data_IF_596917464118
#
_entry.id   IF_596917464118
#
_cell.length_a   1.000
_cell.length_b   1.000
_cell.length_c   1.000
_cell.angle_alpha   90.00
_cell.angle_beta   90.00
_cell.angle_gamma   90.00
#
_symmetry.space_group_name_H-M   'P 1'
#
loop_
_entity.id
_entity.type
_entity.pdbx_description
1 polymer ?
#
# COMPACT_ATOMS: atom_id res chain seq x y z
N UNK A 1 -6.13 -38.01 27.48
CA UNK A 1 -6.55 -36.38 27.96
C UNK A 1 -5.28 -35.27 26.63
N UNK A 2 -4.06 -35.75 27.60
CA UNK A 2 -2.96 -34.83 26.98
C UNK A 2 -2.45 -35.25 25.55
N UNK A 3 -2.78 -36.26 25.20
CA UNK A 3 -2.53 -36.42 23.85
C UNK A 3 -3.32 -35.88 22.72
N UNK A 4 -4.62 -35.75 23.25
CA UNK A 4 -5.29 -34.91 22.74
C UNK A 4 -5.61 -33.66 22.71
N UNK A 5 -4.86 -32.89 23.85
CA UNK A 5 -4.79 -31.59 23.51
C UNK A 5 -3.39 -31.30 22.59
N UNK A 6 -2.26 -32.00 22.56
CA UNK A 6 -1.44 -32.06 21.55
C UNK A 6 -1.55 -31.68 20.16
N UNK A 7 -2.46 -33.01 20.19
CA UNK A 7 -3.14 -33.19 18.63
C UNK A 7 -3.90 -31.98 18.37
N UNK A 8 -4.99 -31.40 19.43
CA UNK A 8 -5.47 -30.21 18.68
C UNK A 8 -4.40 -28.82 18.33
N UNK A 9 -3.35 -28.82 19.60
CA UNK A 9 -2.64 -27.79 19.54
C UNK A 9 -1.53 -27.66 18.62
N UNK A 10 -1.37 -29.21 18.13
CA UNK A 10 -0.93 -29.22 16.58
C UNK A 10 -1.67 -29.00 15.61
N UNK A 11 -2.87 -29.27 15.27
CA UNK A 11 -3.49 -29.27 14.26
C UNK A 11 -3.65 -27.59 14.30
N UNK A 12 -4.08 -27.06 15.14
CA UNK A 12 -4.21 -25.51 15.31
C UNK A 12 -3.05 -24.66 14.31
N UNK A 13 -2.25 -24.84 14.87
CA UNK A 13 -0.47 -24.11 15.01
C UNK A 13 -0.32 -25.09 13.02
N UNK A 14 -0.52 -25.94 12.57
CA UNK A 14 0.16 -26.81 11.93
C UNK A 14 -1.09 -26.28 10.33
N UNK A 15 -2.23 -25.82 10.39
CA UNK A 15 -2.83 -25.16 9.86
C UNK A 15 -2.69 -23.96 9.67
N UNK A 16 -2.20 -23.20 10.48
CA UNK A 16 -2.51 -21.58 10.60
C UNK A 16 -1.58 -21.78 8.83
N UNK A 17 -1.82 -20.59 7.88
CA UNK A 17 -1.76 -20.05 7.17
C UNK A 17 -0.47 -19.38 7.06
N UNK A 18 0.43 -18.93 8.18
CA UNK A 18 1.27 -18.09 8.38
C UNK A 18 2.53 -18.96 8.70
N UNK A 19 2.27 -20.46 9.22
CA UNK A 19 3.14 -20.99 9.73
C UNK A 19 3.85 -21.75 8.16
N UNK A 20 4.42 -21.38 8.13
CA UNK A 20 5.74 -21.72 7.26
C UNK A 20 6.93 -22.74 7.35
N UNK A 21 7.65 -23.13 5.99
CA UNK A 21 9.47 -23.20 6.51
C UNK A 21 9.99 -24.36 7.31
N UNK A 22 11.21 -24.21 7.88
CA UNK A 22 11.34 -25.26 9.41
C UNK A 22 10.39 -25.15 10.44
N UNK A 23 9.70 -24.05 10.55
CA UNK A 23 8.77 -24.34 12.09
C UNK A 23 7.96 -25.04 11.75
N UNK A 24 7.06 -25.20 10.90
CA UNK A 24 5.91 -26.02 10.17
C UNK A 24 6.78 -27.70 10.26
N UNK A 25 8.03 -27.42 9.83
CA UNK A 25 8.56 -29.16 9.38
C UNK A 25 8.53 -29.62 11.17
N UNK A 26 9.41 -28.82 11.78
CA UNK A 26 9.87 -28.87 13.48
C UNK A 26 8.57 -29.36 14.30
N UNK A 27 7.55 -28.80 14.05
CA UNK A 27 6.53 -29.10 14.48
C UNK A 27 5.93 -30.13 14.18
N UNK A 28 5.62 -30.78 12.93
CA UNK A 28 5.59 -31.80 12.25
C UNK A 28 6.20 -33.22 13.04
N UNK A 29 7.56 -33.33 13.00
CA UNK A 29 8.45 -34.06 13.57
C UNK A 29 8.18 -34.24 15.13
N UNK A 30 8.43 -33.09 15.59
CA UNK A 30 7.96 -32.92 17.18
C UNK A 30 7.18 -34.23 17.56
N UNK A 31 5.44 -33.45 16.92
CA UNK A 31 4.65 -34.63 16.95
C UNK A 31 4.78 -36.15 16.91
N UNK A 32 5.39 -35.90 15.63
CA UNK A 32 5.78 -37.77 15.46
C UNK A 32 6.34 -38.65 16.82
N UNK A 33 7.49 -37.83 17.14
CA UNK A 33 8.41 -37.92 17.77
C UNK A 33 7.17 -38.34 19.02
N UNK A 34 6.36 -36.97 19.63
CA UNK A 34 5.96 -37.62 21.23
C UNK A 34 5.34 -38.51 21.18
N UNK A 35 4.50 -38.82 19.87
CA UNK A 35 3.34 -39.72 19.36
C UNK A 35 3.80 -41.31 19.76
N UNK A 36 5.08 -41.36 18.98
CA UNK A 36 5.59 -42.42 18.96
C UNK A 36 6.01 -43.16 20.76
N UNK A 37 7.12 -41.72 21.37
CA UNK A 37 7.56 -41.83 22.37
C UNK A 37 6.00 -42.36 23.26
N UNK A 38 5.18 -41.86 23.45
CA UNK A 38 3.56 -41.92 24.66
C UNK A 38 3.50 -43.47 23.74
N UNK A 39 3.04 -43.99 22.74
CA UNK A 39 3.16 -45.34 22.21
C UNK A 39 3.99 -46.22 22.80
N UNK A 40 5.26 -46.23 22.55
CA UNK A 40 6.40 -46.69 23.30
C UNK A 40 6.49 -47.15 25.02
N UNK A 41 5.59 -46.17 25.59
CA UNK A 41 5.40 -45.88 27.06
C UNK A 41 4.75 -46.53 27.06
N UNK A 42 3.10 -46.42 26.72
CA UNK A 42 2.40 -47.48 26.73
C UNK A 42 2.25 -48.71 27.42
N UNK A 43 3.44 -49.32 25.91
CA UNK A 43 3.34 -50.38 25.63
C UNK A 43 3.93 -51.30 26.60
N UNK A 44 4.73 -50.25 27.23
CA UNK A 44 6.20 -51.03 28.47
C UNK A 44 5.52 -50.94 29.00
N UNK A 45 4.25 -50.00 29.56
CA UNK A 45 3.67 -50.39 31.08
C UNK A 45 2.75 -51.16 30.56
N UNK A 46 1.83 -51.55 29.77
CA UNK A 46 1.41 -52.72 29.85
C UNK A 46 1.94 -54.38 29.70
N UNK A 47 3.06 -54.42 28.63
CA UNK A 47 3.40 -55.61 29.57
C UNK A 47 4.17 -55.83 30.55
N UNK A 48 4.49 -54.42 31.63
CA UNK A 48 5.46 -54.93 32.73
C UNK A 48 4.29 -55.35 33.97
N UNK A 49 2.63 -55.12 33.33
CA UNK A 49 1.29 -55.39 34.34
C UNK A 49 0.84 -56.73 33.86
N UNK A 50 1.43 -57.29 32.65
CA UNK A 50 0.90 -58.31 31.75
C UNK A 50 0.51 -59.88 33.40
N UNK A 51 0.94 -60.30 33.40
CA UNK A 51 1.43 -61.38 34.71
C UNK A 51 1.07 -60.92 36.40
N UNK A 52 0.90 -59.64 36.22
CA UNK A 52 0.46 -59.47 37.56
C UNK A 52 2.14 -58.99 38.51
N UNK A 53 3.18 -59.41 37.97
CA UNK A 53 4.29 -59.05 38.58
C UNK A 53 5.22 -58.47 37.86
N UNK A 54 5.63 -56.94 38.37
CA UNK A 54 6.32 -55.86 38.19
C UNK A 54 7.83 -56.42 38.20
N UNK A 55 9.33 -56.63 37.50
CA UNK A 55 10.31 -57.16 37.26
C UNK A 55 11.35 -55.97 37.73
N UNK A 56 12.59 -56.45 38.22
CA UNK A 56 13.08 -54.88 37.87
C UNK A 56 13.61 -54.17 36.31
N UNK A 57 13.68 -55.44 35.87
CA UNK A 57 14.00 -55.48 34.29
C UNK A 57 13.07 -54.55 33.54
N UNK A 58 11.31 -55.22 33.66
CA UNK A 58 10.40 -54.47 33.20
C UNK A 58 10.29 -52.76 33.66
N UNK A 59 10.64 -52.66 35.26
CA UNK A 59 11.05 -51.43 35.69
C UNK A 59 11.72 -50.28 34.95
N UNK A 60 12.74 -50.91 34.74
CA UNK A 60 13.89 -49.94 34.12
C UNK A 60 13.02 -50.07 32.41
N UNK A 61 12.63 -50.69 31.88
CA UNK A 61 12.27 -50.37 30.92
C UNK A 61 11.22 -49.48 30.53
N UNK A 62 10.18 -49.44 31.47
CA UNK A 62 9.22 -48.37 31.68
C UNK A 62 10.30 -46.82 32.18
N UNK A 63 11.14 -46.89 32.87
CA UNK A 63 11.36 -45.56 33.43
C UNK A 63 12.36 -44.94 32.18
N UNK A 64 12.87 -45.66 31.66
CA UNK A 64 13.76 -45.22 30.29
C UNK A 64 12.78 -45.10 29.03
N UNK A 65 11.61 -45.59 28.89
CA UNK A 65 10.85 -44.83 28.34
C UNK A 65 9.91 -44.02 28.36
N UNK A 66 9.49 -43.81 29.74
CA UNK A 66 9.32 -42.42 30.23
C UNK A 66 10.47 -41.07 30.37
N UNK A 67 11.67 -41.40 30.25
CA UNK A 67 12.67 -40.53 30.33
C UNK A 67 12.72 -40.05 28.39
N UNK A 68 12.37 -40.98 27.41
CA UNK A 68 12.21 -40.76 26.42
C UNK A 68 10.60 -39.78 25.69
N UNK A 69 10.03 -40.41 26.37
CA UNK A 69 8.43 -39.68 26.39
C UNK A 69 8.66 -38.03 26.77
N UNK A 70 9.29 -38.12 28.37
CA UNK A 70 9.74 -36.57 28.58
C UNK A 70 10.27 -35.33 28.25
N UNK A 71 11.41 -36.15 27.02
CA UNK A 71 12.22 -35.65 26.48
C UNK A 71 11.48 -35.31 24.91
N UNK A 72 10.97 -35.89 24.79
CA UNK A 72 9.43 -35.90 22.90
C UNK A 72 8.73 -34.90 23.31
N UNK A 73 8.40 -35.03 24.64
CA UNK A 73 7.30 -33.73 25.63
C UNK A 73 8.09 -32.47 25.31
N UNK A 74 8.96 -32.34 25.88
CA UNK A 74 9.80 -30.78 25.90
C UNK A 74 9.90 -30.35 24.20
N UNK A 75 10.70 -31.53 23.68
CA UNK A 75 10.89 -30.99 22.32
C UNK A 75 9.41 -30.35 21.64
N UNK A 76 8.06 -30.96 21.54
CA UNK A 76 6.97 -30.81 20.87
C UNK A 76 7.08 -29.58 21.78
N UNK A 77 7.13 -29.04 23.21
CA UNK A 77 6.50 -27.77 23.65
C UNK A 77 7.33 -26.41 22.91
N UNK A 78 8.65 -26.98 22.79
CA UNK A 78 9.59 -26.27 21.97
C UNK A 78 9.28 -26.07 20.53
N UNK A 79 8.88 -26.60 19.97
CA UNK A 79 8.42 -26.45 18.35
C UNK A 79 7.34 -25.98 18.31
N UNK A 80 6.05 -26.24 19.62
CA UNK A 80 4.98 -25.12 19.81
C UNK A 80 5.46 -23.63 19.52
N UNK A 81 6.47 -23.21 20.64
CA UNK A 81 6.69 -21.85 20.80
C UNK A 81 7.37 -21.76 20.23
N UNK A 82 8.07 -22.33 18.95
CA UNK A 82 9.09 -21.85 17.95
C UNK A 82 7.97 -21.52 16.50
N UNK A 83 6.59 -22.17 16.45
CA UNK A 83 5.83 -22.18 15.99
C UNK A 83 4.93 -20.78 15.70
N UNK A 84 4.70 -20.35 17.52
CA UNK A 84 3.98 -19.23 17.51
C UNK A 84 4.77 -18.09 17.19
N UNK A 85 5.76 -18.44 17.53
CA UNK A 85 7.26 -17.06 17.15
C UNK A 85 6.92 -16.67 15.73
N UNK A 86 7.15 -17.90 14.83
CA UNK A 86 7.18 -17.84 13.40
C UNK A 86 5.86 -17.80 12.68
N UNK A 87 4.85 -17.71 13.57
CA UNK A 87 3.59 -16.64 13.03
C UNK A 87 3.43 -15.06 13.51
N UNK A 88 4.40 -14.52 14.24
CA UNK A 88 3.56 -13.44 15.10
C UNK A 88 4.93 -12.54 13.94
N UNK A 89 5.87 -13.24 14.14
CA UNK A 89 7.06 -12.66 13.23
C UNK A 89 6.25 -12.21 11.71
N UNK A 90 5.92 -13.24 11.17
CA UNK A 90 5.17 -13.13 9.54
C UNK A 90 4.14 -12.32 10.05
N UNK A 91 3.33 -12.10 10.61
CA UNK A 91 2.11 -10.96 11.00
C UNK A 91 3.20 -9.65 11.37
N UNK A 92 3.92 -9.60 11.99
CA UNK A 92 4.69 -8.45 12.31
C UNK A 92 5.51 -7.66 10.75
N UNK A 93 5.81 -8.59 9.88
CA UNK A 93 5.95 -8.23 9.01
C UNK A 93 5.62 -7.92 7.95
N UNK A 94 3.93 -8.24 7.85
CA UNK A 94 2.58 -7.61 6.99
C UNK A 94 2.43 -6.47 7.50
N UNK A 95 2.34 -6.31 9.11
CA UNK A 95 2.01 -5.22 9.93
C UNK A 95 2.89 -4.14 9.44
N UNK A 96 4.40 -4.20 9.58
CA UNK A 96 5.32 -3.30 8.90
C UNK A 96 5.18 -2.60 7.88
N UNK A 97 5.20 -3.87 6.75
CA UNK A 97 5.07 -3.48 5.56
C UNK A 97 3.73 -2.82 5.14
N UNK A 98 2.87 -3.11 5.54
CA UNK A 98 1.37 -2.15 5.20
C UNK A 98 1.65 -0.26 5.74
N UNK A 99 2.45 -0.56 6.92
CA UNK A 99 2.51 0.94 7.61
C UNK A 99 3.49 1.68 6.47
N UNK A 100 4.61 0.70 6.34
CA UNK A 100 5.67 1.24 5.24
C UNK A 100 4.86 2.14 4.22
N UNK A 101 4.19 0.84 3.60
CA UNK A 101 3.13 1.46 1.61
C UNK A 101 2.49 2.77 2.38
N UNK A 102 1.68 2.90 4.07
CA UNK A 102 0.78 3.88 4.20
C UNK A 102 1.36 5.39 4.46
N UNK A 103 2.52 5.43 4.73
CA UNK A 103 3.72 6.06 4.89
C UNK A 103 4.51 6.98 3.68
N UNK A 104 4.95 6.16 2.87
CA UNK A 104 4.94 6.33 1.10
C UNK A 104 3.58 6.98 0.68
N UNK A 105 2.50 6.52 0.80
CA UNK A 105 1.17 6.58 0.38
C UNK A 105 1.56 8.17 0.49
N UNK A 106 1.41 8.70 2.14
CA UNK A 106 1.16 9.94 2.49
C UNK A 106 1.91 11.05 1.86
N UNK A 107 3.36 10.49 1.94
CA UNK A 107 4.51 11.42 0.99
C UNK A 107 4.50 11.46 -0.56
N UNK A 108 3.61 10.58 -0.98
CA UNK A 108 3.76 10.83 -2.37
C UNK A 108 2.06 11.67 -2.80
N UNK A 109 1.34 11.78 -2.02
CA UNK A 109 0.46 12.34 -2.43
C UNK A 109 0.35 13.85 -1.85
N UNK A 110 1.58 14.41 -0.74
CA UNK A 110 1.35 15.70 -0.53
C UNK A 110 2.51 16.26 -1.80
N UNK A 111 3.62 15.49 -2.55
CA UNK A 111 4.17 15.72 -3.58
C UNK A 111 3.20 16.04 -4.53
N UNK A 112 2.43 14.57 -4.90
CA UNK A 112 1.28 15.07 -5.92
C UNK A 112 0.39 16.55 -5.79
N UNK A 113 -0.01 16.80 -4.46
CA UNK A 113 -0.66 17.80 -3.99
C UNK A 113 0.18 19.12 -4.42
N UNK A 114 1.52 19.04 -4.13
CA UNK A 114 2.50 20.04 -4.37
C UNK A 114 2.63 20.48 -5.56
N UNK A 115 2.75 19.92 -6.31
CA UNK A 115 2.62 19.99 -8.01
C UNK A 115 1.61 20.60 -8.48
N UNK A 116 0.43 19.80 -8.26
CA UNK A 116 -0.85 20.27 -8.50
C UNK A 116 -1.00 21.82 -8.43
N UNK A 117 -1.01 22.59 -6.63
CA UNK A 117 -0.68 23.37 -6.02
C UNK A 117 -0.01 24.70 -7.15
N UNK A 118 1.51 24.00 -7.33
CA UNK A 118 2.13 25.31 -7.83
C UNK A 118 1.74 25.06 -9.96
N UNK A 119 1.00 23.95 -10.28
CA UNK A 119 0.37 24.40 -11.99
C UNK A 119 -1.03 25.47 -11.84
N UNK A 120 -1.26 25.04 -10.56
CA UNK A 120 -2.69 26.04 -10.14
C UNK A 120 -1.93 27.39 -10.18
N UNK A 121 -0.96 27.55 -9.17
CA UNK A 121 -0.41 28.73 -9.31
C UNK A 121 0.27 29.59 -10.59
N UNK A 122 0.90 28.83 -11.01
CA UNK A 122 1.55 29.38 -12.77
C UNK A 122 0.06 29.32 -13.49
N UNK A 123 -0.71 28.81 -13.73
CA UNK A 123 -2.35 29.28 -14.30
C UNK A 123 -2.37 30.30 -13.70
N UNK A 124 -3.10 30.74 -12.59
CA UNK A 124 -3.47 31.61 -12.10
C UNK A 124 -2.12 33.27 -12.11
N UNK A 125 -1.06 33.34 -12.22
CA UNK A 125 -0.36 34.18 -12.67
C UNK A 125 -0.62 34.46 -14.24
N UNK A 126 -0.63 33.02 -15.40
CA UNK A 126 -0.63 33.42 -16.51
C UNK A 126 -2.07 34.30 -16.62
N UNK A 127 -3.19 33.58 -15.76
CA UNK A 127 -4.63 34.53 -15.68
C UNK A 127 -4.36 35.83 -15.41
N UNK A 128 -4.10 36.26 -14.54
CA UNK A 128 -3.88 37.75 -14.47
C UNK A 128 -2.99 38.83 -14.77
N UNK A 129 -2.22 38.17 -16.09
CA UNK A 129 -1.01 38.59 -16.93
C UNK A 129 -1.84 38.76 -17.47
N UNK A 130 -2.81 38.06 -18.19
CA UNK A 130 -3.42 37.86 -19.90
C UNK A 130 -4.62 39.00 -19.20
N UNK A 131 -5.14 38.91 -18.30
CA UNK A 131 -6.24 39.94 -17.96
C UNK A 131 -5.76 41.17 -18.35
N UNK A 132 -4.76 41.59 -17.66
CA UNK A 132 -3.91 42.91 -17.60
C UNK A 132 -3.98 43.15 -19.34
N UNK A 133 -3.03 42.52 -19.83
CA UNK A 133 -2.72 42.69 -21.11
C UNK A 133 -3.96 42.71 -22.50
N UNK A 134 -5.56 42.00 -22.19
CA UNK A 134 -6.55 42.24 -22.55
C UNK A 134 -6.96 43.25 -22.17
N UNK A 135 -6.83 44.46 -21.65
CA UNK A 135 -7.54 45.40 -20.80
C UNK A 135 -8.12 46.39 -21.44
N UNK A 136 -7.15 46.76 -22.77
CA UNK A 136 -7.18 47.68 -23.59
C UNK A 136 -7.88 47.86 -24.97
N UNK A 137 -7.63 46.00 -24.94
CA UNK A 137 -8.42 45.72 -26.00
C UNK A 137 -6.92 45.27 -27.44
N UNK A 138 -6.34 45.68 -26.97
CA UNK A 138 -4.96 45.54 -27.95
C UNK A 138 -3.91 44.63 -27.70
N UNK A 139 -3.50 43.79 -27.87
CA UNK A 139 -2.11 42.96 -27.61
C UNK A 139 -1.06 43.55 -28.13
N UNK A 140 0.30 43.84 -27.56
CA UNK A 140 1.36 44.14 -28.01
C UNK A 140 2.02 43.15 -28.37
N UNK A 141 3.22 43.10 -29.00
CA UNK A 141 3.94 42.12 -29.22
C UNK A 141 4.82 41.75 -28.19
N UNK A 142 5.47 42.49 -26.76
CA UNK A 142 5.88 42.54 -25.87
C UNK A 142 4.68 41.98 -24.85
N UNK A 143 3.47 42.09 -25.08
CA UNK A 143 2.72 41.40 -24.16
C UNK A 143 2.31 40.08 -24.41
N UNK A 144 1.95 39.90 -26.14
CA UNK A 144 2.29 38.49 -26.56
C UNK A 144 3.46 37.57 -25.85
N UNK A 145 4.89 38.03 -26.25
CA UNK A 145 6.24 37.38 -25.33
C UNK A 145 6.02 37.04 -24.38
N UNK A 146 5.59 38.21 -23.49
CA UNK A 146 5.03 37.80 -21.93
C UNK A 146 4.35 36.49 -21.22
N UNK A 147 3.39 36.82 -22.19
CA UNK A 147 2.59 35.62 -22.09
C UNK A 147 2.98 34.31 -22.82
N UNK A 148 4.00 34.07 -23.75
CA UNK A 148 4.39 33.22 -23.91
C UNK A 148 5.38 32.32 -22.89
N UNK A 149 6.27 33.34 -22.10
CA UNK A 149 7.04 33.11 -21.46
C UNK A 149 5.91 32.36 -20.05
N UNK A 150 5.01 32.84 -19.58
CA UNK A 150 3.80 32.31 -18.70
C UNK A 150 3.22 31.00 -19.12
N UNK A 151 2.68 30.87 -19.86
CA UNK A 151 2.71 29.70 -20.42
C UNK A 151 3.57 28.65 -20.60
N UNK A 152 5.07 28.63 -20.88
CA UNK A 152 6.19 27.79 -20.80
C UNK A 152 6.11 27.30 -19.28
N UNK A 153 6.11 28.66 -18.36
CA UNK A 153 5.78 28.72 -17.13
C UNK A 153 4.72 27.12 -16.49
N UNK A 154 3.44 27.21 -16.63
CA UNK A 154 2.69 26.52 -17.04
C UNK A 154 2.76 25.04 -17.19
N UNK A 155 3.41 25.08 -18.75
CA UNK A 155 3.61 23.19 -19.10
C UNK A 155 5.12 22.96 -18.36
N UNK A 156 5.98 23.54 -17.81
CA UNK A 156 6.94 22.92 -17.16
C UNK A 156 6.29 22.66 -15.45
N UNK A 157 5.20 23.53 -14.95
CA UNK A 157 4.72 23.48 -13.61
C UNK A 157 3.95 22.08 -14.01
N UNK A 158 3.28 21.75 -15.42
CA UNK A 158 2.21 20.54 -15.22
C UNK A 158 3.08 19.36 -15.49
N UNK A 159 4.05 19.71 -15.98
CA UNK A 159 5.06 18.05 -16.44
C UNK A 159 5.43 17.71 -15.05
N UNK A 160 6.04 18.81 -13.79
CA UNK A 160 6.15 18.23 -12.57
C UNK A 160 4.91 17.70 -11.99
N UNK A 161 3.60 18.16 -11.71
CA UNK A 161 2.74 17.76 -11.44
C UNK A 161 2.03 16.35 -11.99
N UNK A 162 2.65 16.29 -13.29
CA UNK A 162 2.61 14.94 -13.88
C UNK A 162 3.06 14.10 -13.11
N UNK A 163 4.56 14.05 -12.88
CA UNK A 163 5.70 12.83 -12.59
C UNK A 163 5.49 12.54 -11.17
N UNK A 164 4.76 13.66 -9.68
CA UNK A 164 4.78 13.54 -9.04
C UNK A 164 3.12 13.07 -8.84
N UNK A 165 2.09 12.76 -10.10
CA UNK A 165 0.64 12.33 -10.04
C UNK A 165 1.59 10.58 -10.13
N UNK A 166 1.73 10.42 -11.42
CA UNK A 166 2.33 8.89 -11.88
C UNK A 166 2.57 8.15 -10.41
N UNK A 167 3.78 8.77 -9.50
CA UNK A 167 4.44 8.27 -8.52
C UNK A 167 3.21 7.64 -7.26
N UNK A 168 2.26 8.59 -6.99
CA UNK A 168 1.38 8.14 -6.35
C UNK A 168 -0.06 6.87 -7.46
N UNK A 169 0.09 6.98 -8.23
CA UNK A 169 -0.64 6.45 -9.43
C UNK A 169 -0.38 4.91 -9.25
N UNK A 170 1.09 4.64 -9.39
CA UNK A 170 1.84 3.28 -9.10
C UNK A 170 1.73 3.03 -7.74
N UNK A 171 1.48 3.43 -7.02
CA UNK A 171 1.14 2.66 -5.65
C UNK A 171 -0.12 1.59 -5.88
N UNK A 172 0.78 0.58 -5.18
CA UNK A 172 0.42 -1.16 -5.06
C UNK A 172 -0.89 -1.28 -4.49
N UNK A 173 -1.30 -0.43 -3.66
CA UNK A 173 -2.47 -0.25 -2.50
C UNK A 173 -3.37 0.47 -3.45
N UNK A 174 -3.39 1.19 -4.02
CA UNK A 174 -4.14 1.70 -5.07
C UNK A 174 -4.95 1.39 -5.72
N UNK A 175 -6.02 0.75 -5.80
CA UNK A 175 -7.29 0.16 -6.78
C UNK A 175 -8.53 -0.02 -6.54
N UNK A 176 -9.49 -0.20 -7.63
CA UNK A 176 -10.22 0.19 -7.79
C UNK A 176 -10.72 1.40 -8.32
N UNK A 177 -11.89 2.38 -7.69
CA UNK A 177 -12.77 3.46 -7.60
C UNK A 177 -12.08 4.49 -8.09
N UNK A 178 -10.67 4.58 -6.56
CA UNK A 178 -9.81 5.81 -6.09
C UNK A 178 -8.85 5.88 -7.50
N UNK A 179 -8.82 4.78 -7.93
CA UNK A 179 -7.47 4.97 -9.11
C UNK A 179 -8.17 5.42 -10.16
N UNK A 180 -9.39 4.83 -10.42
CA UNK A 180 -10.01 5.07 -11.80
C UNK A 180 -10.15 6.89 -11.42
N UNK A 181 -10.77 7.53 -10.51
CA UNK A 181 -11.19 8.74 -10.52
C UNK A 181 -9.81 9.65 -10.10
N UNK A 182 -8.78 8.93 -9.92
CA UNK A 182 -7.10 9.83 -9.83
C UNK A 182 -6.99 10.43 -11.16
N UNK A 183 -7.10 9.17 -11.61
CA UNK A 183 -6.72 9.12 -13.30
C UNK A 183 -7.68 9.68 -13.88
N UNK A 184 -9.00 9.96 -14.32
CA UNK A 184 -9.82 10.98 -15.01
C UNK A 184 -9.78 12.12 -14.35
N UNK A 185 -9.71 12.94 -13.44
CA UNK A 185 -9.57 13.96 -12.35
C UNK A 185 -8.25 14.33 -12.68
N UNK A 186 -7.13 13.90 -13.15
CA UNK A 186 -5.43 14.25 -13.55
C UNK A 186 -5.57 14.54 -15.30
N UNK A 187 -6.35 13.75 -16.12
CA UNK A 187 -6.53 14.17 -17.79
C UNK A 187 -7.51 14.91 -17.68
N UNK A 188 -8.90 15.45 -17.03
CA UNK A 188 -9.84 16.42 -16.86
C UNK A 188 -8.41 18.18 -16.64
N UNK A 189 -7.78 17.96 -15.75
CA UNK A 189 -6.81 19.08 -15.29
C UNK A 189 -6.31 19.74 -16.56
N UNK A 190 -5.54 18.07 -17.26
CA UNK A 190 -4.66 18.41 -18.68
C UNK A 190 -5.22 18.84 -19.48
N UNK A 191 -6.53 18.16 -19.89
CA UNK A 191 -7.71 19.06 -20.89
C UNK A 191 -7.70 20.31 -20.60
N UNK A 192 -8.19 20.42 -19.44
CA UNK A 192 -8.83 21.91 -19.40
C UNK A 192 -7.26 22.85 -18.89
N UNK A 193 -6.13 22.59 -19.13
CA UNK A 193 -4.63 23.58 -19.47
C UNK A 193 -4.53 24.03 -21.13
N UNK A 194 -4.96 22.50 -21.77
CA UNK A 194 -4.41 22.80 -22.60
C UNK A 194 -5.72 23.43 -23.80
N UNK A 195 -6.57 23.56 -22.92
CA UNK A 195 -8.04 24.09 -23.58
C UNK A 195 -7.69 25.68 -23.35
N UNK A 196 -7.65 26.06 -21.91
CA UNK A 196 -6.73 27.53 -21.40
C UNK A 196 -5.81 28.52 -22.46
N UNK A 197 -4.82 27.41 -22.59
CA UNK A 197 -3.38 27.81 -22.86
C UNK A 197 -3.92 28.06 -24.94
N UNK A 198 -4.77 26.77 -25.53
CA UNK A 198 -5.06 27.03 -26.78
C UNK A 198 -5.71 28.60 -26.59
N UNK A 199 -6.98 28.51 -26.06
CA UNK A 199 -7.91 30.23 -26.01
C UNK A 199 -7.26 31.26 -25.70
N UNK A 200 -6.18 31.45 -25.06
CA UNK A 200 -5.28 32.23 -24.73
C UNK A 200 -4.20 32.78 -26.15
N UNK A 201 -3.87 31.62 -26.36
CA UNK A 201 -3.19 31.61 -28.21
C UNK A 201 -3.95 32.48 -29.11
N UNK A 202 -5.12 31.71 -29.18
CA UNK A 202 -6.30 32.17 -30.58
C UNK A 202 -6.38 33.48 -29.95
N UNK A 203 -6.73 34.23 -29.02
CA UNK A 203 -7.00 35.84 -28.41
C UNK A 203 -5.52 36.67 -29.04
N UNK A 204 -4.55 36.05 -28.74
CA UNK A 204 -3.40 37.41 -29.28
C UNK A 204 -3.01 36.93 -30.45
N UNK A 205 -3.50 36.24 -31.52
CA UNK A 205 -2.65 35.92 -32.26
C UNK A 205 -3.04 36.99 -33.78
N UNK A 206 -4.30 38.04 -33.58
CA UNK A 206 -3.90 39.17 -34.41
C UNK A 206 -3.65 40.12 -33.84
N UNK A 207 -3.36 40.60 -32.46
CA UNK A 207 -2.55 41.29 -31.58
C UNK A 207 -4.09 42.57 -31.33
N UNK A 208 -5.28 41.62 -31.13
CA UNK A 208 -6.51 42.46 -30.40
C UNK A 208 -7.09 41.42 -29.58
N UNK A 209 -7.53 41.88 -28.22
CA UNK A 209 -8.32 41.30 -27.21
C UNK A 209 -9.68 41.34 -27.31
N UNK A 210 -10.46 40.78 -28.08
CA UNK A 210 -11.90 41.27 -28.28
C UNK A 210 -12.70 40.63 -27.32
N UNK A 211 -13.88 41.75 -26.55
CA UNK A 211 -14.94 41.17 -25.64
C UNK A 211 -15.21 39.36 -25.46
N UNK A 212 -15.41 39.04 -26.38
CA UNK A 212 -15.67 37.53 -27.19
C UNK A 212 -14.00 36.48 -26.69
N UNK A 213 -13.15 36.80 -26.93
CA UNK A 213 -12.30 36.14 -26.64
C UNK A 213 -11.84 36.24 -25.09
N UNK A 214 -11.68 37.13 -24.79
CA UNK A 214 -11.73 37.54 -23.23
C UNK A 214 -12.86 36.04 -22.70
N UNK A 215 -14.01 36.65 -22.81
CA UNK A 215 -14.91 35.80 -22.01
C UNK A 215 -14.36 34.27 -22.48
N UNK A 216 -13.88 33.60 -23.39
CA UNK A 216 -14.06 32.58 -23.61
C UNK A 216 -12.40 32.10 -22.96
N UNK A 217 -11.46 33.33 -22.62
CA UNK A 217 -10.25 32.55 -22.11
C UNK A 217 -10.59 32.59 -20.42
N UNK A 218 -11.81 33.60 -20.09
CA UNK A 218 -12.48 33.38 -18.66
C UNK A 218 -13.28 32.01 -18.49
N UNK A 219 -14.04 31.63 -19.51
CA UNK A 219 -14.40 30.30 -18.85
C UNK A 219 -13.83 29.05 -19.42
N UNK A 220 -12.37 29.30 -19.81
CA UNK A 220 -11.38 27.85 -19.70
C UNK A 220 -10.47 28.01 -18.86
N UNK A 221 -10.25 29.20 -17.72
CA UNK A 221 -10.05 29.43 -16.51
C UNK A 221 -10.87 28.63 -15.78
N UNK A 222 -12.52 29.49 -15.55
CA UNK A 222 -12.81 28.39 -14.47
C UNK A 222 -12.73 26.96 -14.62
N UNK A 223 -13.18 26.40 -16.02
CA UNK A 223 -13.11 25.15 -16.35
C UNK A 223 -11.77 24.41 -15.75
N UNK A 224 -10.53 25.10 -15.72
CA UNK A 224 -9.64 24.84 -15.16
C UNK A 224 -9.51 25.16 -13.55
N UNK A 225 -10.16 25.50 -12.95
CA UNK A 225 -9.95 25.69 -11.35
C UNK A 225 -10.75 24.23 -10.78
N UNK A 226 -12.34 24.09 -11.42
CA UNK A 226 -12.90 23.02 -11.73
C UNK A 226 -12.32 21.73 -11.66
N UNK A 227 -11.28 21.72 -12.61
CA UNK A 227 -10.58 20.55 -13.06
C UNK A 227 -9.33 20.31 -11.48
N UNK A 228 -8.96 21.33 -11.37
CA UNK A 228 -8.09 21.78 -10.39
C UNK A 228 -8.66 21.05 -9.13
N UNK A 229 -10.06 21.59 -8.39
CA UNK A 229 -10.60 20.96 -7.49
C UNK A 229 -10.64 19.70 -7.28
N UNK A 230 -11.24 19.16 -8.35
CA UNK A 230 -11.57 17.70 -8.64
C UNK A 230 -10.20 16.53 -8.67
N UNK A 231 -9.08 17.41 -8.80
CA UNK A 231 -7.59 16.19 -8.77
C UNK A 231 -7.24 16.54 -7.08
N UNK A 232 -7.23 17.74 -7.03
CA UNK A 232 -7.21 17.93 -5.08
C UNK A 232 -7.67 16.91 -4.35
N UNK A 233 -9.46 16.79 -4.37
CA UNK A 233 -10.12 15.89 -4.10
C UNK A 233 -9.81 14.36 -4.41
N UNK A 234 -9.12 14.07 -5.53
CA UNK A 234 -9.03 12.78 -5.60
C UNK A 234 -7.75 12.30 -5.16
N UNK A 235 -6.47 13.00 -5.30
CA UNK A 235 -5.03 13.32 -4.22
C UNK A 235 -5.66 12.48 -3.25
N UNK A 236 -6.87 13.43 -2.01
CA UNK A 236 -6.87 13.34 -0.80
C UNK A 236 -7.31 11.94 -0.48
N UNK A 237 -8.49 11.37 -1.76
CA UNK A 237 -9.25 10.07 -1.73
C UNK A 237 -8.40 8.93 -2.05
N UNK A 238 -7.25 9.22 -3.00
CA UNK A 238 -6.14 7.47 -3.11
C UNK A 238 -5.62 7.83 -2.11
N UNK A 239 -5.18 9.08 -0.97
CA UNK A 239 -4.28 8.85 -0.14
C UNK A 239 -5.36 8.32 1.26
N UNK A 240 -6.50 8.40 1.47
CA UNK A 240 -7.11 8.00 2.21
C UNK A 240 -7.53 6.11 2.48
N UNK A 241 -7.47 5.82 0.46
CA UNK A 241 -7.87 4.68 0.40
C UNK A 241 -6.44 3.26 0.33
N UNK A 242 -5.41 4.30 0.43
CA UNK A 242 -4.00 3.09 0.77
C UNK A 242 -3.94 3.02 2.31
N UNK A 243 -4.32 4.00 3.32
CA UNK A 243 -4.22 4.04 4.50
C UNK A 243 -4.91 2.91 5.40
#
# INVERSE_FOLDING_TARGET
>A
NERQQALATYNGLYNNPYLEGSAKTSLYNAKVSLFSATDALVNAINAAIADGKATTAEKNNVDSRYATFTTCHNKFQTAVETANQSIQDKLKGYSDNARKAADEANNTASQAMEGANAAKDAVSDLNRYVDGAFADGLVSEAEAKAIEKYINTVNASKREADATYTTLYANPFLAGTEKSVLYAAKNSLNTATTNLIAAINSAIADGKATTTEKNNVDSKFAAFNNAYASLATAIENANKAIQ
#
